data_IF_724527984538
#
_entry.id   IF_724527984538
#
_cell.length_a   1.000
_cell.length_b   1.000
_cell.length_c   1.000
_cell.angle_alpha   90.00
_cell.angle_beta   90.00
_cell.angle_gamma   90.00
#
_symmetry.space_group_name_H-M   'P 1'
#
loop_
_entity.id
_entity.type
_entity.pdbx_description
1 polymer ?
#
# COMPACT_ATOMS: atom_id res chain seq x y z
N UNK A 1 25.79 0.48 5.00
CA UNK A 1 25.90 -1.34 5.35
C UNK A 1 26.73 -1.80 4.62
N UNK A 2 27.34 -3.18 4.95
CA UNK A 2 28.47 -3.64 3.86
C UNK A 2 27.03 -5.10 3.89
N UNK A 3 27.51 -5.94 2.58
CA UNK A 3 26.71 -7.05 2.03
C UNK A 3 26.91 -7.93 3.44
N UNK A 4 25.91 -8.77 3.94
CA UNK A 4 25.73 -9.67 4.94
C UNK A 4 25.81 -8.66 6.33
N UNK A 5 25.84 -7.45 6.42
CA UNK A 5 25.60 -7.03 7.80
C UNK A 5 23.46 -6.66 8.14
N UNK A 6 23.80 -7.22 9.48
CA UNK A 6 22.36 -6.76 9.78
C UNK A 6 22.34 -4.80 10.45
N UNK A 7 21.46 -4.08 10.29
CA UNK A 7 21.08 -2.81 10.60
C UNK A 7 20.87 -2.81 11.92
N UNK A 8 21.03 -1.39 12.53
CA UNK A 8 20.35 -0.88 14.17
C UNK A 8 19.07 -1.74 14.11
N UNK A 9 18.70 -1.89 15.37
CA UNK A 9 16.75 -2.28 15.35
C UNK A 9 16.45 -1.06 15.20
N UNK A 10 15.49 -0.66 14.30
CA UNK A 10 14.32 0.43 14.32
C UNK A 10 12.96 -0.35 14.62
N UNK A 11 12.06 1.08 15.02
CA UNK A 11 10.57 0.65 15.08
C UNK A 11 9.96 0.78 13.73
N UNK A 12 9.36 -0.14 13.67
CA UNK A 12 8.25 -0.07 12.63
C UNK A 12 7.41 -0.34 12.80
N UNK A 13 5.63 0.13 12.57
CA UNK A 13 4.39 -0.36 12.67
C UNK A 13 4.52 -0.81 14.11
N UNK A 14 4.61 -0.03 14.88
CA UNK A 14 4.87 -0.56 16.11
C UNK A 14 5.20 -1.63 16.82
N UNK A 15 6.51 -2.49 16.02
CA UNK A 15 7.54 -3.30 15.53
C UNK A 15 8.62 -3.13 15.71
N UNK A 16 9.78 -4.18 16.61
CA UNK A 16 11.00 -3.98 16.30
C UNK A 16 11.10 -4.90 15.29
N UNK A 17 12.46 -3.87 14.46
CA UNK A 17 12.54 -4.42 12.85
C UNK A 17 14.04 -4.51 12.52
N UNK A 18 14.55 -5.25 11.87
CA UNK A 18 16.01 -4.99 11.41
C UNK A 18 15.96 -5.43 10.16
N UNK A 19 17.21 -4.60 9.45
CA UNK A 19 17.13 -4.65 7.40
C UNK A 19 18.62 -5.86 7.65
N UNK A 20 18.21 -7.48 6.99
CA UNK A 20 19.20 -7.97 6.44
C UNK A 20 19.99 -7.08 4.77
N UNK A 21 21.22 -6.58 4.85
CA UNK A 21 21.25 -6.36 3.73
C UNK A 21 21.82 -7.78 2.60
N UNK A 22 21.33 -8.50 1.76
CA UNK A 22 21.89 -8.95 1.15
C UNK A 22 23.44 -9.23 0.32
N UNK A 23 22.56 -8.25 -0.71
CA UNK A 23 23.41 -7.45 -2.06
C UNK A 23 22.92 -5.93 -2.03
N UNK A 24 24.12 -5.25 -2.91
CA UNK A 24 23.95 -3.71 -3.14
C UNK A 24 24.42 -3.87 -4.60
N UNK A 25 22.82 -3.67 -5.33
CA UNK A 25 23.08 -3.62 -6.77
C UNK A 25 23.98 -2.50 -7.67
N UNK A 26 24.79 -2.54 -8.56
CA UNK A 26 25.26 -1.49 -9.36
C UNK A 26 24.16 -0.40 -10.01
N UNK A 27 24.42 1.14 -9.52
CA UNK A 27 23.63 1.81 -9.67
C UNK A 27 23.54 1.84 -12.10
N UNK A 28 22.41 1.47 -11.96
CA UNK A 28 22.16 1.44 -13.32
C UNK A 28 21.02 2.09 -14.32
N UNK A 29 21.07 2.73 -15.09
CA UNK A 29 19.52 3.21 -15.54
C UNK A 29 18.70 2.47 -15.58
N UNK A 30 17.35 2.94 -15.48
CA UNK A 30 16.47 2.12 -15.62
C UNK A 30 15.70 1.46 -17.04
N UNK A 31 15.43 0.33 -17.14
CA UNK A 31 14.90 0.07 -18.40
C UNK A 31 13.67 0.55 -18.61
N UNK A 32 13.60 0.62 -20.16
CA UNK A 32 12.19 1.15 -20.42
C UNK A 32 10.67 0.78 -20.17
N UNK A 33 10.93 -0.47 -19.88
CA UNK A 33 9.42 -1.27 -18.73
C UNK A 33 9.55 -0.58 -17.14
N UNK A 34 10.74 -0.41 -16.66
CA UNK A 34 10.95 -0.32 -15.57
C UNK A 34 10.52 1.11 -15.20
N UNK A 35 10.83 1.89 -16.24
CA UNK A 35 10.31 3.50 -16.15
C UNK A 35 9.01 3.31 -16.29
N UNK A 36 8.64 2.44 -17.61
CA UNK A 36 6.99 2.69 -17.68
C UNK A 36 6.25 2.42 -16.49
N UNK A 37 6.35 1.48 -16.19
CA UNK A 37 5.68 0.43 -14.84
C UNK A 37 6.14 1.38 -13.42
N UNK A 38 6.86 1.87 -13.32
CA UNK A 38 6.92 2.89 -12.17
C UNK A 38 5.94 4.11 -13.08
N UNK A 39 6.17 5.17 -13.41
CA UNK A 39 5.24 5.96 -14.22
C UNK A 39 3.60 5.46 -14.50
N UNK A 40 3.18 4.13 -14.36
CA UNK A 40 1.98 3.38 -14.51
C UNK A 40 1.64 3.64 -12.93
N UNK A 41 2.59 3.05 -12.47
CA UNK A 41 2.13 2.77 -10.86
C UNK A 41 1.90 4.12 -10.09
N UNK A 42 2.69 5.20 -10.33
CA UNK A 42 2.62 6.72 -9.97
C UNK A 42 1.33 6.88 -10.30
N UNK A 43 0.52 7.27 -11.35
CA UNK A 43 -0.70 7.86 -11.70
C UNK A 43 -1.66 6.71 -11.75
N UNK A 44 -1.25 5.28 -10.93
CA UNK A 44 -2.43 4.23 -10.00
C UNK A 44 -3.88 5.01 -9.65
N UNK A 45 -3.17 5.51 -8.50
CA UNK A 45 -4.03 7.02 -6.97
C UNK A 45 -4.86 7.41 -7.87
N UNK A 46 -4.70 8.30 -8.96
CA UNK A 46 -4.82 9.38 -9.27
C UNK A 46 -6.74 8.74 -10.31
N UNK A 47 -5.84 7.48 -11.02
CA UNK A 47 -7.31 6.74 -11.73
C UNK A 47 -8.10 6.05 -10.80
N UNK A 48 -7.40 5.54 -9.55
CA UNK A 48 -8.40 4.95 -9.01
C UNK A 48 -9.56 6.35 -7.71
N UNK A 49 -8.88 6.83 -8.09
CA UNK A 49 -9.77 7.95 -6.81
C UNK A 49 -10.89 8.87 -8.09
N UNK A 50 -10.22 8.52 -9.23
CA UNK A 50 -11.61 9.08 -10.38
C UNK A 50 -12.20 8.14 -10.61
N UNK A 51 -11.57 7.28 -10.68
CA UNK A 51 -12.62 6.04 -10.89
C UNK A 51 -14.17 5.55 -9.59
N UNK A 52 -13.49 5.90 -8.53
CA UNK A 52 -14.09 5.89 -7.09
C UNK A 52 -15.30 7.02 -6.89
N UNK A 53 -14.79 8.23 -7.48
CA UNK A 53 -15.46 9.54 -7.79
C UNK A 53 -16.57 9.14 -8.88
N UNK A 54 -16.51 8.46 -9.88
CA UNK A 54 -16.84 8.84 -10.80
C UNK A 54 -18.32 7.19 -10.48
N UNK A 55 -18.24 6.37 -9.69
CA UNK A 55 -18.99 5.13 -9.35
C UNK A 55 -20.03 5.60 -8.15
N UNK A 56 -19.28 6.88 -7.60
CA UNK A 56 -20.29 6.98 -6.70
C UNK A 56 -21.00 8.09 -6.97
N UNK A 57 -21.12 8.88 -7.77
CA UNK A 57 -21.88 9.84 -8.80
C UNK A 57 -23.07 9.12 -9.69
N UNK A 58 -22.53 7.84 -10.14
CA UNK A 58 -23.82 7.05 -10.73
C UNK A 58 -24.59 6.20 -9.54
N UNK A 59 -23.74 5.71 -8.35
CA UNK A 59 -24.81 4.97 -7.74
C UNK A 59 -24.47 5.75 -6.58
N UNK A 60 -26.01 5.82 -6.33
CA UNK A 60 -26.49 7.08 -5.12
C UNK A 60 -26.49 5.88 -3.72
N UNK A 61 -25.77 5.67 -3.06
CA UNK A 61 -26.41 4.54 -1.98
C UNK A 61 -26.31 5.55 -0.73
N UNK A 62 -27.46 4.93 0.05
CA UNK A 62 -27.44 5.44 1.52
C UNK A 62 -26.91 4.86 2.48
N UNK A 63 -25.93 5.01 2.79
CA UNK A 63 -25.13 4.38 4.26
C UNK A 63 -26.22 4.12 5.59
N UNK A 64 -26.64 3.06 5.64
CA UNK A 64 -27.35 2.42 7.02
C UNK A 64 -26.34 2.26 7.95
N UNK A 65 -26.03 3.42 8.95
CA UNK A 65 -24.74 2.89 10.04
C UNK A 65 -25.31 2.02 11.04
N UNK A 66 -26.86 2.02 11.27
CA UNK A 66 -27.36 0.94 12.47
C UNK A 66 -26.86 -0.21 12.21
N UNK A 67 -27.46 -0.53 10.55
CA UNK A 67 -26.81 -2.19 9.97
C UNK A 67 -25.33 -2.40 10.31
N UNK A 68 -25.00 -1.42 9.83
CA UNK A 68 -23.77 -1.93 9.36
C UNK A 68 -22.57 -1.95 11.14
N UNK A 69 -23.07 -1.11 11.86
CA UNK A 69 -22.44 -1.09 12.86
C UNK A 69 -22.51 -2.38 13.60
N UNK A 70 -24.26 -3.34 13.55
CA UNK A 70 -24.49 -4.58 14.10
C UNK A 70 -23.75 -5.75 13.83
N UNK A 71 -23.36 -5.24 12.18
CA UNK A 71 -22.88 -6.70 11.48
C UNK A 71 -21.05 -6.35 12.01
N UNK A 72 -20.36 -5.28 11.75
CA UNK A 72 -18.84 -5.01 12.75
C UNK A 72 -18.87 -6.03 13.97
N UNK A 73 -20.05 -5.91 15.05
CA UNK A 73 -20.21 -6.28 16.34
C UNK A 73 -20.18 -7.98 16.31
N UNK A 74 -20.90 -8.33 15.41
CA UNK A 74 -21.49 -9.72 14.92
C UNK A 74 -19.67 -10.55 14.31
N UNK A 75 -18.75 -10.03 13.45
CA UNK A 75 -17.29 -10.62 13.34
C UNK A 75 -16.43 -10.31 14.04
N UNK A 76 -16.42 -9.19 15.32
CA UNK A 76 -15.67 -9.37 16.54
C UNK A 76 -16.14 -10.33 17.40
N UNK A 77 -17.08 -11.11 17.31
CA UNK A 77 -17.62 -12.05 18.38
C UNK A 77 -17.20 -13.84 17.57
N UNK A 78 -16.56 -13.60 16.95
CA UNK A 78 -15.83 -14.83 15.91
C UNK A 78 -14.64 -14.95 16.09
#
# INVERSE_FOLDING_TARGET
MKSGTFSERFEYKRRTAVFYLNEILPARKMTFEEAFNRLLADYQPAREEKWLTELKKDFRFKIDLKKLRAAYKKDENL
#
